data_IF_141846504096
#
_entry.id   IF_141846504096
#
_cell.length_a   1.000
_cell.length_b   1.000
_cell.length_c   1.000
_cell.angle_alpha   90.00
_cell.angle_beta   90.00
_cell.angle_gamma   90.00
#
_symmetry.space_group_name_H-M   'P 1'
#
loop_
_entity.id
_entity.type
_entity.pdbx_description
1 polymer ?
#
# COMPACT_ATOMS: atom_id res chain seq x y z
N UNK A 1 -0.59 22.43 11.73
CA UNK A 1 -1.13 22.72 10.79
C UNK A 1 -0.87 21.04 9.91
N UNK A 2 0.44 21.31 9.67
CA UNK A 2 1.02 19.93 8.50
C UNK A 2 0.27 18.42 9.62
N UNK A 3 -0.13 18.35 10.91
CA UNK A 3 -0.08 17.23 11.72
C UNK A 3 -2.01 17.17 11.55
N UNK A 4 -2.51 18.03 10.75
CA UNK A 4 -4.25 18.69 10.29
C UNK A 4 -4.14 17.84 9.40
N UNK A 5 -3.57 18.24 7.98
CA UNK A 5 -3.08 17.65 7.08
C UNK A 5 -3.13 16.06 6.66
N UNK A 6 -1.92 15.76 7.54
CA UNK A 6 -2.05 14.10 7.84
C UNK A 6 -3.44 13.53 8.09
N UNK A 7 -4.02 14.25 9.38
CA UNK A 7 -5.35 13.63 10.09
C UNK A 7 -6.29 13.99 8.97
N UNK A 8 -6.45 14.21 8.01
CA UNK A 8 -7.55 14.62 6.99
C UNK A 8 -7.07 13.61 6.07
N UNK A 9 -6.02 13.52 5.78
CA UNK A 9 -5.43 11.90 5.01
C UNK A 9 -6.03 11.07 5.72
N UNK A 10 -5.93 10.61 7.26
CA UNK A 10 -6.71 9.37 7.44
C UNK A 10 -7.84 9.08 7.38
N UNK A 11 -8.46 10.58 7.32
CA UNK A 11 -10.21 10.25 7.06
C UNK A 11 -10.80 10.27 5.52
N UNK A 12 -9.79 10.18 4.59
CA UNK A 12 -10.08 10.11 3.24
C UNK A 12 -10.60 11.55 2.88
N UNK A 13 -10.21 12.39 3.41
CA UNK A 13 -10.64 14.13 2.82
C UNK A 13 -9.74 14.65 2.41
N UNK A 14 -9.77 13.81 1.07
CA UNK A 14 -8.77 14.38 -0.04
C UNK A 14 -8.68 15.93 -0.45
N UNK A 15 -9.86 16.23 -0.84
CA UNK A 15 -9.43 17.62 -1.48
C UNK A 15 -9.39 18.45 -0.13
N UNK A 16 -10.28 18.40 0.81
CA UNK A 16 -9.48 19.14 2.13
C UNK A 16 -8.75 19.27 2.73
N UNK A 17 -7.35 17.97 2.72
CA UNK A 17 -6.50 17.80 2.55
C UNK A 17 -5.66 18.91 1.57
N UNK A 18 -5.47 18.47 0.45
CA UNK A 18 -4.90 19.90 -0.66
C UNK A 18 -5.40 20.98 -0.36
N UNK A 19 -6.66 21.22 0.12
CA UNK A 19 -6.61 22.95 0.17
C UNK A 19 -5.95 23.42 1.43
N UNK A 20 -5.87 22.91 2.84
CA UNK A 20 -5.12 22.91 4.07
C UNK A 20 -3.55 22.87 3.56
N UNK A 21 -3.19 21.85 2.69
CA UNK A 21 -1.62 22.21 2.40
C UNK A 21 -1.17 23.08 1.32
N UNK A 22 -2.33 23.75 0.41
CA UNK A 22 -2.01 25.17 -0.58
C UNK A 22 -2.05 25.92 0.26
N UNK A 23 -2.81 26.43 1.15
CA UNK A 23 -2.90 27.30 2.69
C UNK A 23 -1.52 27.16 3.39
N UNK A 24 -0.88 26.24 3.60
CA UNK A 24 0.41 26.01 4.61
C UNK A 24 1.39 26.43 3.51
N UNK A 25 1.61 25.96 2.21
CA UNK A 25 2.80 26.04 1.64
C UNK A 25 2.90 27.57 1.23
N UNK A 26 2.26 27.83 1.14
CA UNK A 26 1.89 29.87 1.34
C UNK A 26 2.38 30.66 2.35
N UNK A 27 2.49 30.42 3.50
CA UNK A 27 3.46 30.32 4.13
C UNK A 27 4.51 30.74 4.67
N UNK A 28 5.32 31.98 4.45
CA UNK A 28 6.96 32.51 4.48
C UNK A 28 8.04 31.84 4.94
N UNK A 29 7.46 31.55 6.80
CA UNK A 29 7.88 30.93 7.85
C UNK A 29 8.27 29.13 7.60
N UNK A 30 7.72 28.46 6.39
CA UNK A 30 7.95 26.90 6.49
C UNK A 30 9.52 26.98 6.36
N UNK A 31 10.42 26.25 7.00
CA UNK A 31 11.40 25.38 6.52
C UNK A 31 11.56 24.71 5.02
N UNK A 32 12.53 24.49 4.62
CA UNK A 32 12.71 23.62 2.96
C UNK A 32 12.18 22.49 3.59
N UNK A 33 12.46 21.34 4.58
CA UNK A 33 12.26 20.44 5.28
C UNK A 33 10.35 20.06 5.29
N UNK A 34 10.00 21.11 5.71
CA UNK A 34 8.42 21.20 5.99
C UNK A 34 8.02 21.22 4.60
N UNK A 35 8.54 22.21 3.95
CA UNK A 35 7.77 22.54 2.71
C UNK A 35 7.90 21.00 1.40
N UNK A 36 9.18 20.39 1.82
CA UNK A 36 9.47 19.41 1.18
C UNK A 36 8.28 18.21 1.30
N UNK A 37 8.21 17.82 2.65
CA UNK A 37 7.11 16.95 3.24
C UNK A 37 5.64 17.56 2.59
N UNK A 38 5.13 18.61 2.52
CA UNK A 38 4.23 18.61 2.04
C UNK A 38 4.12 18.83 0.52
N UNK A 39 4.79 19.29 0.12
CA UNK A 39 4.86 18.51 -1.55
C UNK A 39 4.87 17.12 -2.12
N UNK A 40 5.40 16.46 -1.34
CA UNK A 40 5.36 14.67 -1.23
C UNK A 40 4.13 14.28 -1.01
N UNK A 41 3.54 15.18 0.45
CA UNK A 41 1.88 14.44 0.63
C UNK A 41 1.25 15.15 -0.61
N UNK A 42 1.36 16.62 -1.13
CA UNK A 42 0.56 16.67 -1.82
C UNK A 42 0.68 15.82 -3.34
N UNK A 43 1.43 15.50 -3.56
CA UNK A 43 2.09 14.26 -5.02
C UNK A 43 0.82 13.08 -4.18
N UNK A 44 1.36 12.38 -3.36
CA UNK A 44 0.39 11.43 -2.78
C UNK A 44 -1.29 11.71 -3.52
N UNK A 45 -1.57 12.74 -2.75
CA UNK A 45 -3.18 13.12 -2.98
C UNK A 45 -3.50 13.21 -5.07
N UNK A 46 -2.38 14.44 -4.84
CA UNK A 46 -2.35 14.51 -6.84
C UNK A 46 -2.41 13.21 -7.81
N UNK A 47 -1.79 11.81 -6.90
CA UNK A 47 -1.94 11.06 -7.69
C UNK A 47 -2.66 9.85 -7.50
N UNK A 48 -3.89 10.20 -6.09
CA UNK A 48 -4.73 9.43 -5.55
C UNK A 48 -6.10 10.14 -6.44
N UNK A 49 -5.96 11.51 -7.02
CA UNK A 49 -6.83 12.04 -7.97
C UNK A 49 -6.77 11.76 -9.64
N UNK A 50 -6.17 11.22 -9.95
CA UNK A 50 -5.47 10.82 -10.91
C UNK A 50 -4.72 12.28 -11.89
N UNK A 51 -4.20 13.67 -11.33
CA UNK A 51 -4.02 14.78 -11.53
C UNK A 51 -2.66 14.26 -11.77
N UNK A 52 -1.80 14.14 -12.92
CA UNK A 52 -0.55 13.71 -13.37
C UNK A 52 0.13 14.92 -13.49
N UNK A 53 -0.34 16.13 -13.86
CA UNK A 53 0.06 17.41 -14.01
C UNK A 53 0.46 17.71 -12.75
N UNK A 54 -0.73 18.06 -11.42
CA UNK A 54 -0.21 18.48 -10.27
C UNK A 54 0.67 17.62 -9.43
N UNK A 55 0.62 16.13 -9.43
CA UNK A 55 1.61 15.63 -9.38
C UNK A 55 3.38 16.11 -9.94
N UNK A 56 3.29 15.89 -11.05
CA UNK A 56 5.09 16.96 -11.60
C UNK A 56 4.97 18.05 -11.12
N UNK A 57 4.35 18.59 -11.11
CA UNK A 57 4.55 20.03 -10.41
C UNK A 57 5.23 19.69 -8.83
N UNK A 58 4.51 18.72 -8.13
CA UNK A 58 4.90 18.84 -6.56
C UNK A 58 6.20 17.99 -6.46
N UNK A 59 6.55 17.15 -7.69
CA UNK A 59 7.92 16.71 -7.80
C UNK A 59 9.37 17.55 -8.04
N UNK A 60 8.08 18.64 -9.26
CA UNK A 60 9.58 19.22 -9.48
C UNK A 60 9.96 20.67 -8.09
N UNK A 61 9.10 21.00 -7.61
CA UNK A 61 8.94 21.52 -6.32
C UNK A 61 10.12 20.44 -4.99
N UNK A 62 9.34 19.57 -5.14
CA UNK A 62 10.45 18.29 -4.62
C UNK A 62 11.89 18.16 -4.96
N UNK A 63 12.39 18.23 -6.38
CA UNK A 63 13.79 18.53 -6.63
C UNK A 63 14.23 19.59 -6.31
N UNK A 64 13.61 20.90 -6.28
CA UNK A 64 14.15 22.26 -6.56
C UNK A 64 14.44 22.21 -4.51
N UNK A 65 14.35 21.46 -4.07
CA UNK A 65 14.30 22.17 -2.30
C UNK A 65 15.28 20.77 -2.31
N UNK A 66 15.80 19.61 -3.20
CA UNK A 66 16.61 18.60 -2.53
C UNK A 66 17.67 18.61 -2.58
N UNK A 67 18.71 19.99 -2.79
CA UNK A 67 19.87 20.28 -1.78
C UNK A 67 20.08 21.16 -1.27
N UNK A 68 18.83 21.57 -0.35
CA UNK A 68 18.99 22.31 0.78
C UNK A 68 18.42 22.10 1.81
N UNK A 69 17.66 21.19 1.78
CA UNK A 69 17.17 20.26 2.64
C UNK A 69 17.85 19.12 3.54
N UNK A 70 17.65 19.04 4.96
CA UNK A 70 18.76 18.42 5.81
C UNK A 70 17.74 16.65 6.04
N UNK A 71 18.52 16.35 5.35
CA UNK A 71 18.30 14.62 5.28
C UNK A 71 18.03 13.98 6.52
N UNK A 72 19.07 14.35 7.50
CA UNK A 72 19.12 13.35 8.93
C UNK A 72 17.79 13.95 9.73
N UNK A 73 17.39 14.98 9.50
CA UNK A 73 16.04 15.39 9.71
C UNK A 73 14.64 15.11 9.68
N UNK A 74 14.80 14.93 7.94
CA UNK A 74 13.35 14.33 7.48
C UNK A 74 13.33 12.86 7.44
N UNK A 75 11.65 12.60 7.64
CA UNK A 75 11.26 11.07 7.57
C UNK A 75 11.64 10.60 6.11
N UNK A 76 12.49 9.46 6.52
CA UNK A 76 12.72 8.97 5.46
C UNK A 76 12.18 8.47 4.83
N UNK A 77 10.66 7.89 4.89
CA UNK A 77 9.69 7.36 4.18
C UNK A 77 9.06 8.32 3.38
N UNK A 78 9.80 9.70 3.19
CA UNK A 78 9.24 10.77 2.68
C UNK A 78 9.88 10.61 1.19
N UNK A 79 11.12 10.58 1.40
CA UNK A 79 12.11 10.45 0.05
C UNK A 79 11.82 9.12 -0.96
N UNK A 80 11.20 7.60 0.70
CA UNK A 80 10.48 6.62 0.01
C UNK A 80 9.64 7.25 -1.19
N UNK A 81 8.58 7.70 -0.75
CA UNK A 81 7.18 8.24 -1.43
C UNK A 81 7.92 9.19 -2.66
N UNK A 82 8.74 9.97 -2.49
CA UNK A 82 9.08 10.63 -3.58
C UNK A 82 9.34 10.22 -4.70
N UNK A 83 10.38 9.27 -4.39
CA UNK A 83 10.68 8.32 -5.56
C UNK A 83 10.08 7.62 -6.24
N UNK A 84 9.08 6.78 -5.03
CA UNK A 84 7.83 5.98 -5.97
C UNK A 84 7.32 7.48 -6.73
N UNK A 85 6.65 7.71 -6.28
CA UNK A 85 5.66 8.95 -6.89
C UNK A 85 6.18 9.36 -8.37
N UNK A 86 7.36 9.53 -8.42
CA UNK A 86 8.56 9.59 -9.50
C UNK A 86 8.30 8.45 -10.26
N UNK A 87 8.35 6.83 -10.04
CA UNK A 87 8.64 5.96 -10.89
C UNK A 87 7.00 5.67 -11.12
N UNK A 88 5.91 5.98 -10.88
CA UNK A 88 4.88 6.07 -10.62
C UNK A 88 4.31 6.77 -11.93
N UNK A 89 4.47 7.93 -11.78
CA UNK A 89 4.24 8.94 -12.75
C UNK A 89 5.10 8.13 -14.05
N UNK A 90 6.05 8.28 -14.24
CA UNK A 90 6.95 7.69 -15.25
C UNK A 90 6.66 6.43 -15.89
N UNK A 91 6.02 5.15 -15.71
CA UNK A 91 5.64 4.04 -15.59
C UNK A 91 3.88 4.90 -16.35
N UNK A 92 3.18 5.66 -15.76
CA UNK A 92 1.92 5.88 -16.53
C UNK A 92 2.83 6.76 -17.51
N UNK A 93 3.53 7.42 -17.72
CA UNK A 93 3.77 8.25 -19.19
C UNK A 93 4.40 7.91 -20.14
N UNK A 94 4.67 6.52 -19.79
CA UNK A 94 5.89 5.25 -21.00
C UNK A 94 4.62 4.14 -20.92
N UNK A 95 3.18 3.97 -19.95
CA UNK A 95 2.27 2.81 -20.87
C UNK A 95 1.09 3.85 -20.62
N UNK A 96 0.15 4.37 -21.32
CA UNK A 96 -0.89 5.19 -21.41
C UNK A 96 -1.68 4.69 -21.69
N UNK A 97 -1.57 3.24 -22.51
CA UNK A 97 -2.79 2.53 -23.00
C UNK A 97 -3.40 1.68 -21.46
N UNK A 98 -2.59 1.17 -20.28
CA UNK A 98 -3.11 1.03 -19.28
C UNK A 98 -3.44 1.81 -17.82
N UNK A 99 -4.00 3.13 -18.38
CA UNK A 99 -4.91 3.76 -18.00
C UNK A 99 -6.12 4.54 -19.00
N UNK A 100 -5.94 4.13 -20.00
CA UNK A 100 -6.72 4.52 -21.02
C UNK A 100 -8.26 4.36 -21.09
N UNK A 101 -9.08 4.65 -21.45
CA UNK A 101 -10.63 4.23 -21.14
C UNK A 101 -10.81 4.54 -19.73
N UNK A 102 -12.61 5.05 -19.46
CA UNK A 102 -13.16 5.42 -18.45
C UNK A 102 -14.64 4.45 -18.08
N UNK A 103 -14.35 3.18 -17.82
CA UNK A 103 -15.44 2.15 -17.47
C UNK A 103 -15.92 2.93 -15.99
N UNK A 104 -17.42 2.84 -15.97
CA UNK A 104 -18.45 3.06 -15.08
C UNK A 104 -18.12 2.32 -13.96
N UNK A 105 -17.59 1.09 -13.89
CA UNK A 105 -17.09 0.09 -12.92
C UNK A 105 -16.12 0.72 -12.40
N UNK A 106 -15.81 0.92 -10.89
CA UNK A 106 -14.64 0.46 -9.97
C UNK A 106 -14.22 -0.42 -9.25
N UNK A 107 -13.25 -0.80 -9.15
CA UNK A 107 -12.69 -2.32 -8.24
C UNK A 107 -11.84 -0.99 -6.69
N UNK A 108 -12.25 -0.89 -5.55
CA UNK A 108 -11.70 0.05 -4.51
C UNK A 108 -10.15 -0.77 -3.87
N UNK A 109 -9.28 -0.37 -4.38
CA UNK A 109 -8.14 -1.05 -3.72
C UNK A 109 -7.84 -0.07 -1.98
N UNK A 110 -8.18 -0.52 -1.08
CA UNK A 110 -8.13 0.11 0.23
C UNK A 110 -6.66 -0.26 0.78
N UNK A 111 -5.45 0.17 1.22
CA UNK A 111 -4.16 -0.51 1.74
C UNK A 111 -3.32 0.36 2.25
N UNK A 112 -2.28 -0.09 2.41
CA UNK A 112 -1.05 0.70 2.61
C UNK A 112 -0.07 1.38 0.75
N UNK A 113 0.56 1.88 0.58
CA UNK A 113 1.35 1.92 -0.17
C UNK A 113 1.63 1.09 -1.43
N UNK A 114 1.32 0.42 -1.33
CA UNK A 114 0.69 -1.15 -2.60
C UNK A 114 0.14 -1.09 -3.23
N UNK A 115 -1.13 -0.21 -2.20
CA UNK A 115 -2.68 -0.17 -2.74
C UNK A 115 -2.34 1.41 -3.82
N UNK A 116 -1.25 2.26 -4.07
CA UNK A 116 -1.06 3.22 -5.09
C UNK A 116 -1.08 2.65 -6.22
N UNK A 117 0.05 1.62 -6.28
CA UNK A 117 0.86 1.69 -7.61
C UNK A 117 -0.29 1.13 -8.68
N UNK A 118 -1.35 0.11 -8.37
CA UNK A 118 -2.60 0.30 -9.63
C UNK A 118 -3.58 1.41 -9.78
N UNK A 119 -3.42 2.51 -9.20
CA UNK A 119 -4.59 3.72 -9.27
C UNK A 119 -4.31 4.05 -10.50
N UNK A 120 -5.81 4.41 -10.59
CA UNK A 120 -6.30 4.74 -12.41
C UNK A 120 -6.10 3.76 -13.47
N UNK A 121 -5.34 2.44 -13.07
CA UNK A 121 -5.12 1.34 -14.42
C UNK A 121 -6.50 0.75 -14.74
N UNK A 122 -6.85 0.74 -15.68
CA UNK A 122 -7.56 -0.22 -16.32
C UNK A 122 -7.88 -1.71 -16.72
N UNK A 123 -8.38 -2.61 -15.32
CA UNK A 123 -8.72 -3.67 -15.88
C UNK A 123 -9.52 -4.84 -16.20
N UNK A 124 -9.68 -5.93 -16.38
CA UNK A 124 -10.90 -6.63 -16.23
C UNK A 124 -10.97 -7.57 -15.48
N UNK A 125 -12.09 -7.47 -14.92
CA UNK A 125 -12.48 -8.35 -14.18
C UNK A 125 -13.76 -9.16 -14.18
N UNK A 126 -13.37 -10.79 -13.96
CA UNK A 126 -14.70 -11.21 -14.15
C UNK A 126 -15.14 -11.21 -15.65
N UNK A 127 -14.88 -10.54 -16.80
CA UNK A 127 -15.38 -10.07 -17.84
C UNK A 127 -15.68 -8.29 -17.72
N UNK A 128 -15.44 -7.83 -16.75
CA UNK A 128 -15.99 -6.32 -16.77
C UNK A 128 -14.91 -5.50 -16.51
N UNK A 129 -14.78 -4.54 -17.47
CA UNK A 129 -13.63 -3.46 -17.77
C UNK A 129 -14.14 -2.84 -15.98
N UNK A 130 -13.08 -2.43 -15.55
CA UNK A 130 -13.58 -1.99 -13.95
C UNK A 130 -11.89 -0.73 -13.57
N UNK A 131 -11.99 0.66 -13.42
CA UNK A 131 -10.86 1.27 -13.03
C UNK A 131 -10.33 0.88 -11.72
N UNK A 132 -9.32 0.95 -11.53
CA UNK A 132 -8.91 1.00 -9.66
C UNK A 132 -8.95 2.33 -9.69
N UNK A 133 -9.48 2.85 -8.14
CA UNK A 133 -9.49 3.33 -7.23
C UNK A 133 -9.11 2.83 -5.81
N UNK A 134 -8.15 4.09 -5.60
CA UNK A 134 -7.21 3.68 -4.63
C UNK A 134 -7.35 4.11 -2.90
N UNK A 135 -7.23 4.14 -1.79
CA UNK A 135 -7.34 4.47 -0.71
C UNK A 135 -6.36 3.93 0.40
N UNK A 136 -5.62 5.11 0.15
CA UNK A 136 -3.83 5.03 1.27
C UNK A 136 -4.21 4.82 2.56
N UNK A 137 -3.89 4.30 3.38
CA UNK A 137 -3.45 4.01 5.15
C UNK A 137 -1.99 4.18 4.95
N UNK A 138 -1.39 5.59 5.18
CA UNK A 138 -0.10 4.92 5.46
C UNK A 138 0.11 4.22 6.84
N UNK A 139 1.00 3.77 6.88
CA UNK A 139 1.73 2.45 7.98
C UNK A 139 0.94 1.66 8.32
N UNK A 140 -0.25 1.32 7.94
CA UNK A 140 -0.64 0.46 8.09
C UNK A 140 -0.76 -0.98 8.26
N UNK A 141 -1.28 -1.82 9.62
CA UNK A 141 -0.50 -3.05 9.27
C UNK A 141 -1.46 -3.91 9.71
N UNK A 142 -1.32 -5.17 9.23
CA UNK A 142 -2.88 -6.34 9.32
C UNK A 142 -2.76 -6.22 10.97
N UNK A 143 -1.42 -6.47 11.33
CA UNK A 143 -1.63 -6.51 12.92
C UNK A 143 -2.48 -5.37 13.61
N UNK A 144 -2.19 -3.83 12.60
CA UNK A 144 -3.10 -2.87 13.48
C UNK A 144 -4.93 -3.38 13.30
N UNK A 145 -4.56 -4.14 12.14
CA UNK A 145 -6.45 -4.25 11.91
C UNK A 145 -6.92 -5.36 12.85
N UNK A 146 -5.90 -6.18 13.32
CA UNK A 146 -6.03 -7.71 14.10
C UNK A 146 -6.02 -7.46 15.58
N UNK A 147 -6.33 -5.88 16.04
CA UNK A 147 -6.20 -5.64 17.11
C UNK A 147 -7.56 -5.55 18.15
N UNK A 148 -7.92 -6.26 19.45
CA UNK A 148 -9.44 -5.86 19.73
C UNK A 148 -9.85 -4.43 19.96
N UNK A 149 -9.04 -3.88 20.33
CA UNK A 149 -9.32 -2.36 20.76
C UNK A 149 -9.17 -1.65 20.03
N UNK A 150 -10.10 -0.51 19.46
CA UNK A 150 -10.22 0.16 18.90
C UNK A 150 -9.01 1.77 18.34
N UNK A 151 -8.69 1.59 16.99
CA UNK A 151 -7.02 2.38 16.67
C UNK A 151 -7.76 3.14 15.74
N UNK A 152 -6.71 4.12 15.51
CA UNK A 152 -6.66 5.16 14.15
C UNK A 152 -6.75 4.61 12.78
N UNK A 153 -6.44 3.47 12.64
CA UNK A 153 -6.20 2.27 11.58
C UNK A 153 -7.92 1.88 10.96
N UNK A 154 -8.07 1.44 12.31
CA UNK A 154 -9.69 0.83 12.22
C UNK A 154 -10.34 1.62 11.77
N UNK A 155 -10.28 2.93 12.59
CA UNK A 155 -11.42 3.81 11.97
C UNK A 155 -11.09 4.62 10.77
N UNK A 156 -9.52 4.85 10.25
CA UNK A 156 -9.41 5.32 9.19
C UNK A 156 -10.29 4.02 7.90
N UNK A 157 -9.95 2.79 8.00
CA UNK A 157 -10.46 1.37 7.08
C UNK A 157 -12.04 2.10 6.70
N UNK A 158 -12.84 2.52 7.99
CA UNK A 158 -14.36 2.53 7.94
C UNK A 158 -14.03 3.85 7.29
N UNK A 159 -13.45 4.73 7.34
CA UNK A 159 -13.71 6.06 6.58
C UNK A 159 -13.79 5.80 4.83
N UNK A 160 -12.53 5.17 4.77
CA UNK A 160 -12.55 4.27 3.34
C UNK A 160 -13.53 3.45 2.49
N UNK A 161 -14.14 2.17 3.60
CA UNK A 161 -15.05 2.02 3.72
C UNK A 161 -16.22 2.67 2.92
N UNK A 162 -16.50 4.13 3.89
CA UNK A 162 -17.69 5.01 3.50
C UNK A 162 -17.70 5.93 1.96
N UNK A 163 -16.43 6.07 1.22
CA UNK A 163 -16.36 6.28 0.29
C UNK A 163 -16.84 5.09 -1.29
N UNK A 164 -16.81 3.47 -0.48
CA UNK A 164 -16.84 2.71 -1.51
C UNK A 164 -18.73 2.53 -1.59
N UNK A 165 -19.57 2.43 -2.72
CA UNK A 165 -20.78 2.07 -3.17
C UNK A 165 -20.80 0.99 -2.69
N UNK A 166 -22.19 1.34 -2.17
CA UNK A 166 -22.91 -0.41 -1.34
C UNK A 166 -22.47 -1.64 -2.35
N UNK A 167 -22.46 -2.42 -1.98
CA UNK A 167 -22.07 -3.49 -3.17
C UNK A 167 -20.97 -3.48 -4.21
N UNK A 168 -20.34 -2.21 -3.94
CA UNK A 168 -19.20 -2.60 -4.32
C UNK A 168 -17.78 -3.43 -4.48
N UNK A 169 -17.04 -3.76 -4.93
CA UNK A 169 -15.48 -4.58 -5.05
C UNK A 169 -14.39 -3.78 -4.22
N UNK A 170 -13.96 -4.51 -3.37
CA UNK A 170 -13.07 -3.92 -2.44
C UNK A 170 -12.12 -5.26 -2.27
N UNK A 171 -10.69 -4.86 -2.87
CA UNK A 171 -9.46 -5.56 -2.36
C UNK A 171 -9.04 -4.81 -1.24
N UNK A 172 -8.69 -5.87 -0.27
CA UNK A 172 -7.68 -5.15 1.31
C UNK A 172 -6.31 -5.54 0.99
N UNK A 173 -5.70 -4.80 1.06
CA UNK A 173 -4.41 -4.45 0.55
C UNK A 173 -3.30 -4.00 1.58
N UNK A 174 -3.22 -5.66 2.73
CA UNK A 174 -2.38 -4.97 3.99
C UNK A 174 -1.52 -6.57 4.23
N UNK A 175 -0.29 -6.60 4.41
CA UNK A 175 0.57 -7.12 4.92
C UNK A 175 1.89 -7.22 4.89
N UNK A 176 1.97 -6.70 4.01
CA UNK A 176 3.51 -6.13 3.41
C UNK A 176 4.48 -5.79 4.84
N UNK A 177 4.04 -4.96 5.05
CA UNK A 177 4.83 -4.24 6.27
C UNK A 177 4.99 -5.40 7.19
N UNK A 178 4.28 -6.45 7.96
CA UNK A 178 3.86 -7.35 8.55
C UNK A 178 4.67 -8.38 8.20
N UNK A 179 5.15 -8.44 7.13
CA UNK A 179 6.31 -9.14 6.37
C UNK A 179 7.44 -8.23 6.64
N UNK A 180 7.74 -7.15 6.48
CA UNK A 180 8.96 -6.88 6.50
C UNK A 180 9.94 -7.73 7.46
N UNK A 181 11.24 -7.45 6.77
CA UNK A 181 12.27 -7.95 7.52
C UNK A 181 12.68 -7.19 9.10
N UNK A 182 12.79 -5.88 8.98
CA UNK A 182 13.23 -5.02 9.87
C UNK A 182 11.89 -4.52 11.28
N UNK A 183 10.75 -5.00 10.92
CA UNK A 183 9.86 -4.61 11.59
C UNK A 183 8.50 -5.49 11.89
N UNK A 184 8.70 -6.42 10.45
CA UNK A 184 7.35 -7.64 10.61
C UNK A 184 7.24 -8.83 11.65
N UNK A 185 6.74 -9.61 11.43
CA UNK A 185 6.45 -10.78 12.27
C UNK A 185 7.65 -11.96 12.58
N UNK A 186 8.79 -11.58 11.47
CA UNK A 186 9.58 -12.60 11.81
C UNK A 186 10.71 -11.55 12.41
N UNK A 187 10.85 -10.23 11.80
CA UNK A 187 11.68 -9.18 13.03
C UNK A 187 10.75 -9.90 14.95
N UNK A 188 9.91 -9.14 15.47
CA UNK A 188 9.41 -9.63 16.40
C UNK A 188 9.46 -11.23 17.17
N UNK A 189 9.84 -11.88 16.48
CA UNK A 189 9.83 -13.32 17.03
C UNK A 189 10.90 -13.41 17.31
N UNK A 190 11.95 -12.71 16.12
CA UNK A 190 13.81 -12.91 16.94
C UNK A 190 13.94 -11.86 18.09
N UNK A 191 13.16 -10.85 17.77
CA UNK A 191 13.18 -9.78 19.43
C UNK A 191 12.66 -10.77 20.27
N UNK A 192 11.70 -11.01 20.21
CA UNK A 192 10.81 -11.69 21.77
C UNK A 192 10.37 -12.55 22.01
N UNK A 193 10.99 -13.45 20.89
CA UNK A 193 10.91 -14.70 21.01
C UNK A 193 9.67 -15.10 20.53
N UNK A 194 8.93 -16.47 21.30
CA UNK A 194 7.20 -17.31 20.76
C UNK A 194 7.50 -17.95 19.44
N UNK A 195 6.52 -18.62 19.37
CA UNK A 195 5.75 -18.93 18.06
C UNK A 195 5.62 -18.78 16.60
N UNK A 196 6.42 -18.28 15.59
CA UNK A 196 6.63 -17.68 14.58
C UNK A 196 5.02 -17.63 14.02
N UNK A 197 4.33 -19.21 13.67
CA UNK A 197 3.61 -19.56 12.90
C UNK A 197 2.51 -19.17 14.03
N UNK A 198 2.21 -19.21 15.32
CA UNK A 198 1.04 -18.87 15.93
C UNK A 198 1.13 -17.45 15.97
N UNK A 199 2.22 -16.41 15.69
CA UNK A 199 2.25 -14.81 15.78
C UNK A 199 1.29 -14.49 14.10
N UNK A 200 2.00 -15.20 13.58
CA UNK A 200 1.57 -15.15 11.94
C UNK A 200 -0.02 -15.43 12.07
N UNK A 201 -0.58 -16.31 11.99
CA UNK A 201 -1.82 -16.86 12.71
C UNK A 201 -2.51 -16.01 13.41
N UNK A 202 -2.51 -15.69 14.40
CA UNK A 202 -3.37 -14.56 15.31
C UNK A 202 -3.38 -13.09 14.73
N UNK A 203 -2.22 -12.96 13.51
CA UNK A 203 -2.45 -11.64 12.89
C UNK A 203 -3.67 -11.69 11.82
N UNK A 204 -3.17 -12.69 10.94
CA UNK A 204 -3.91 -13.16 10.08
C UNK A 204 -5.48 -13.06 10.32
N UNK A 205 -5.86 -13.81 11.30
CA UNK A 205 -6.90 -14.28 11.72
C UNK A 205 -7.82 -12.81 12.40
N UNK A 206 -7.32 -12.22 13.16
CA UNK A 206 -7.55 -11.23 13.33
C UNK A 206 -8.24 -10.06 12.25
N UNK A 207 -7.16 -9.97 11.44
CA UNK A 207 -6.48 -8.58 10.03
C UNK A 207 -8.29 -9.05 9.21
N UNK A 208 -8.71 -10.26 9.27
CA UNK A 208 -9.70 -10.87 8.31
C UNK A 208 -11.22 -11.00 8.95
N UNK A 209 -10.88 -11.15 9.96
CA UNK A 209 -12.36 -10.98 10.95
C UNK A 209 -12.53 -10.17 11.50
N UNK A 210 -11.83 -8.74 11.43
CA UNK A 210 -11.75 -7.18 11.24
C UNK A 210 -12.45 -6.94 9.80
N UNK A 211 -11.81 -7.31 8.74
CA UNK A 211 -12.39 -6.29 7.52
C UNK A 211 -13.58 -7.32 7.09
N UNK A 212 -13.32 -8.63 7.13
CA UNK A 212 -14.90 -8.79 6.93
C UNK A 212 -16.21 -8.30 7.48
N UNK A 213 -15.85 -7.95 9.05
CA UNK A 213 -17.04 -7.16 9.68
C UNK A 213 -17.42 -5.94 9.14
N UNK A 214 -16.35 -5.13 8.86
CA UNK A 214 -16.26 -3.79 8.21
C UNK A 214 -16.94 -3.66 7.02
N UNK A 215 -16.56 -4.68 6.24
CA UNK A 215 -17.36 -4.46 5.22
C UNK A 215 -18.53 -5.27 4.88
N UNK A 216 -19.06 -6.20 5.74
CA UNK A 216 -20.25 -6.82 5.83
C UNK A 216 -21.74 -5.88 5.71
N UNK A 217 -21.64 -4.83 6.25
CA UNK A 217 -22.76 -4.31 6.85
C UNK A 217 -22.86 -3.52 5.24
N UNK A 218 -22.56 -3.46 4.45
CA UNK A 218 -22.28 -2.57 2.72
C UNK A 218 -22.56 -3.66 2.00
N UNK A 219 -22.75 -5.06 2.12
CA UNK A 219 -22.94 -5.95 1.04
C UNK A 219 -21.97 -6.02 0.55
N UNK A 220 -20.84 -5.13 0.92
CA UNK A 220 -19.42 -5.16 -0.22
C UNK A 220 -18.58 -6.56 -0.68
N UNK A 221 -18.23 -6.72 -1.69
CA UNK A 221 -17.56 -7.78 -2.20
C UNK A 221 -16.18 -7.40 -2.11
N UNK A 222 -15.50 -8.63 -1.07
CA UNK A 222 -14.67 -8.27 -0.39
C UNK A 222 -13.35 -9.38 -1.30
N UNK A 223 -12.16 -8.71 -1.71
CA UNK A 223 -10.98 -9.62 -1.59
C UNK A 223 -10.09 -9.04 -0.79
N UNK A 224 -8.77 -10.17 -0.76
CA UNK A 224 -7.32 -9.86 -0.14
C UNK A 224 -6.66 -9.81 -1.05
N UNK A 225 -5.42 -9.26 -0.58
CA UNK A 225 -4.28 -9.35 -1.41
C UNK A 225 -3.19 -10.18 -0.92
N UNK A 226 -2.34 -10.88 -1.78
CA UNK A 226 -1.26 -11.80 -0.87
C UNK A 226 -0.37 -10.96 -0.64
N UNK A 227 0.33 -11.00 0.18
CA UNK A 227 2.50 -9.92 0.47
C UNK A 227 3.53 -10.85 -0.90
N UNK A 228 3.68 -9.88 -1.86
CA UNK A 228 4.62 -10.07 -2.40
C UNK A 228 5.68 -11.11 -2.26
N UNK A 229 6.37 -11.68 -2.82
CA UNK A 229 7.86 -11.70 -2.37
C UNK A 229 9.14 -10.89 -2.69
N UNK A 230 9.95 -11.18 -1.79
CA UNK A 230 10.77 -10.21 -1.46
C UNK A 230 11.84 -9.93 -2.15
N UNK A 231 12.10 -8.63 -3.02
CA UNK A 231 12.82 -8.64 -4.17
C UNK A 231 14.22 -8.71 -4.17
N UNK A 232 15.26 -9.53 -5.08
CA UNK A 232 16.32 -10.38 -4.97
C UNK A 232 17.49 -9.43 -4.55
N UNK A 233 17.31 -8.11 -4.56
CA UNK A 233 18.15 -6.72 -4.06
C UNK A 233 18.05 -6.28 -2.76
N UNK A 234 17.06 -6.70 -2.19
CA UNK A 234 16.82 -6.18 -0.71
C UNK A 234 18.13 -6.65 0.17
N UNK A 235 18.90 -5.62 0.38
CA UNK A 235 20.30 -5.93 1.66
C UNK A 235 19.61 -6.92 2.73
N UNK A 236 18.94 -7.35 2.89
CA UNK A 236 18.42 -7.97 4.24
C UNK A 236 18.21 -9.97 3.66
N UNK A 237 18.32 -9.89 2.88
CA UNK A 237 18.49 -11.10 2.03
C UNK A 237 20.17 -11.65 2.08
N UNK A 238 20.86 -10.80 1.83
CA UNK A 238 22.39 -11.03 1.63
C UNK A 238 22.92 -10.82 3.16
N UNK A 239 22.44 -10.31 3.71
CA UNK A 239 23.08 -10.35 5.01
C UNK A 239 22.55 -11.18 6.24
N UNK A 240 21.67 -11.70 6.03
CA UNK A 240 21.00 -12.90 7.07
C UNK A 240 22.02 -13.80 6.80
N UNK A 241 22.13 -14.91 8.16
CA UNK A 241 22.70 -16.61 8.15
C UNK A 241 21.44 -17.11 7.60
N UNK A 242 22.07 -18.26 6.93
CA UNK A 242 21.14 -18.92 5.99
C UNK A 242 20.05 -19.74 7.03
N UNK A 243 20.08 -19.77 8.15
CA UNK A 243 19.07 -19.99 9.05
C UNK A 243 17.81 -19.23 9.44
N UNK A 244 18.41 -17.45 9.32
CA UNK A 244 17.58 -16.33 9.32
C UNK A 244 16.40 -16.23 8.11
N UNK A 245 17.64 -16.65 6.56
CA UNK A 245 17.39 -16.21 5.23
C UNK A 245 15.58 -17.02 5.28
N UNK A 246 16.11 -18.62 5.19
CA UNK A 246 14.86 -19.78 5.84
C UNK A 246 13.83 -19.21 6.31
N UNK A 247 14.11 -18.89 7.44
CA UNK A 247 12.90 -18.72 8.41
C UNK A 247 12.24 -17.18 8.26
N UNK A 248 12.76 -16.41 7.53
CA UNK A 248 12.29 -14.94 7.05
C UNK A 248 11.09 -15.28 5.86
N UNK A 249 11.74 -16.24 4.64
CA UNK A 249 11.49 -16.53 3.50
C UNK A 249 10.11 -17.21 4.09
N UNK A 250 10.22 -18.85 5.06
CA UNK A 250 8.91 -19.03 5.07
C UNK A 250 7.69 -18.33 5.90
N UNK A 251 8.03 -17.89 6.81
CA UNK A 251 7.31 -16.34 7.14
C UNK A 251 6.32 -15.77 6.25
N UNK A 252 7.19 -15.58 5.62
CA UNK A 252 6.30 -15.04 4.29
C UNK A 252 5.09 -15.72 3.44
N UNK A 253 5.35 -17.08 2.98
CA UNK A 253 4.74 -17.74 2.32
C UNK A 253 3.96 -18.20 3.12
N UNK A 254 4.17 -18.39 4.51
CA UNK A 254 3.31 -18.93 5.40
C UNK A 254 1.97 -17.92 5.96
N UNK A 255 2.37 -16.31 5.66
CA UNK A 255 1.41 -15.29 5.77
C UNK A 255 0.52 -15.24 4.86
N UNK A 256 0.79 -15.80 3.28
CA UNK A 256 0.53 -16.13 2.78
C UNK A 256 -1.04 -17.28 2.64
N UNK A 257 -0.07 -18.64 2.59
CA UNK A 257 -1.30 -19.45 3.25
C UNK A 257 -2.28 -19.34 3.97
N UNK A 258 -1.84 -18.61 4.94
CA UNK A 258 -2.70 -18.75 6.16
C UNK A 258 -3.77 -17.56 5.87
N UNK A 259 -3.29 -16.74 5.17
CA UNK A 259 -4.56 -15.44 4.38
C UNK A 259 -5.54 -15.90 3.92
N UNK A 260 -5.00 -16.77 2.65
CA UNK A 260 -5.94 -17.27 1.54
C UNK A 260 -6.76 -18.44 2.17
N UNK A 261 -6.25 -19.38 3.52
CA UNK A 261 -7.47 -20.20 4.13
C UNK A 261 -8.45 -19.65 5.11
N UNK A 262 -7.79 -18.74 5.94
CA UNK A 262 -8.39 -17.29 6.48
C UNK A 262 -9.79 -17.51 5.64
N UNK A 263 -9.54 -16.34 4.38
CA UNK A 263 -10.21 -15.28 3.73
C UNK A 263 -11.42 -16.17 3.33
N UNK A 264 -10.81 -17.87 2.75
CA UNK A 264 -11.68 -18.72 2.11
C UNK A 264 -13.20 -18.71 2.87
N UNK A 265 -12.36 -19.27 4.55
CA UNK A 265 -12.89 -19.70 5.10
C UNK A 265 -14.42 -18.56 6.16
N UNK A 266 -14.00 -17.51 5.10
CA UNK A 266 -15.35 -16.54 5.60
C UNK A 266 -15.53 -16.20 4.28
N UNK A 267 -15.43 -16.53 3.09
CA UNK A 267 -16.17 -16.77 1.86
C UNK A 267 -15.66 -15.67 1.27
N UNK A 268 -14.18 -14.60 1.18
CA UNK A 268 -13.77 -14.13 0.03
C UNK A 268 -12.61 -14.32 -0.59
N UNK A 269 -12.44 -14.07 -1.70
CA UNK A 269 -11.69 -14.24 -2.31
C UNK A 269 -9.39 -13.97 -2.27
N UNK A 270 -8.78 -14.54 -2.49
CA UNK A 270 -6.99 -13.99 -2.33
C UNK A 270 -6.78 -13.64 -3.82
N UNK A 271 -6.06 -12.61 -4.32
CA UNK A 271 -5.71 -12.11 -5.06
C UNK A 271 -4.12 -12.65 -5.05
N UNK A 272 -3.47 -13.95 -5.46
CA UNK A 272 -2.05 -14.27 -5.47
C UNK A 272 -0.84 -13.29 -5.98
N UNK A 273 -0.67 -12.43 -5.08
CA UNK A 273 0.59 -11.25 -5.50
C UNK A 273 1.70 -12.66 -5.22
N UNK A 274 1.73 -13.34 -4.17
CA UNK A 274 2.84 -13.83 -4.12
C UNK A 274 3.62 -15.06 -5.27
N UNK A 275 2.30 -15.70 -5.48
CA UNK A 275 2.56 -16.60 -7.23
C UNK A 275 2.55 -15.63 -8.11
N UNK A 276 2.60 -14.14 -8.01
CA UNK A 276 2.98 -14.25 -9.38
C UNK A 276 4.11 -13.43 -9.39
N UNK A 277 4.89 -13.12 -8.19
CA UNK A 277 6.58 -12.75 -7.69
C UNK A 277 7.28 -14.01 -7.34
N UNK A 278 7.06 -14.41 -6.84
CA UNK A 278 8.08 -15.90 -6.01
C UNK A 278 8.48 -16.72 -7.24
N UNK A 279 9.93 -16.58 -7.25
CA UNK A 279 10.53 -17.30 -7.84
C UNK A 279 10.87 -19.07 -7.06
N UNK A 280 11.20 -19.92 -7.93
CA UNK A 280 11.55 -21.33 -6.72
C UNK A 280 12.01 -21.24 -5.68
N UNK A 281 12.97 -20.72 -4.89
CA UNK A 281 12.90 -20.16 -3.90
C UNK A 281 12.30 -19.11 -3.12
N UNK A 282 11.48 -18.78 -3.12
CA UNK A 282 10.57 -17.80 -2.32
C UNK A 282 11.40 -16.31 -2.70
N UNK A 283 12.08 -16.30 -3.66
CA UNK A 283 12.71 -14.59 -3.77
C UNK A 283 11.89 -14.20 -5.05
N UNK A 284 11.78 -13.04 -5.34
CA UNK A 284 11.73 -12.37 -6.43
C UNK A 284 12.57 -11.96 -7.50
N UNK A 285 12.46 -11.90 -8.73
CA UNK A 285 13.29 -11.50 -9.79
C UNK A 285 12.68 -10.10 -10.12
N UNK A 286 12.37 -9.28 -9.73
CA UNK A 286 11.80 -8.08 -9.96
C UNK A 286 11.05 -7.53 -10.85
N UNK A 287 10.75 -8.42 -11.61
CA UNK A 287 10.29 -8.49 -13.02
C UNK A 287 8.52 -7.49 -12.59
N UNK A 288 8.20 -7.93 -11.68
CA UNK A 288 6.56 -7.61 -11.05
C UNK A 288 6.99 -6.63 -9.79
N UNK A 289 8.21 -5.74 -10.17
CA UNK A 289 8.17 -4.58 -9.08
C UNK A 289 8.92 -3.09 -9.64
N UNK A 290 7.94 -2.29 -9.53
CA UNK A 290 9.11 -0.92 -9.80
C UNK A 290 9.62 -0.60 -8.78
N UNK A 291 10.28 -0.86 -7.78
CA UNK A 291 11.39 -0.39 -7.16
C UNK A 291 11.36 -2.09 -6.16
N UNK A 292 12.63 -1.79 -5.39
CA UNK A 292 12.43 -2.70 -3.92
C UNK A 292 11.81 -3.15 -3.34
N UNK A 293 10.61 -2.64 -3.48
CA UNK A 293 9.76 -2.58 -2.41
C UNK A 293 8.36 -3.14 -3.07
N UNK A 294 7.71 -1.73 -4.08
CA UNK A 294 6.54 -1.95 -4.32
C UNK A 294 6.40 -2.67 -5.93
N UNK A 295 5.24 -3.09 -5.82
CA UNK A 295 4.72 -3.82 -7.36
C UNK A 295 4.13 -2.99 -8.57
N UNK A 296 4.60 -2.97 -9.70
CA UNK A 296 4.56 -2.28 -11.04
C UNK A 296 3.00 -2.03 -10.88
N UNK A 297 2.07 -1.07 -11.56
CA UNK A 297 0.97 -0.54 -11.75
C UNK A 297 -0.03 -1.72 -12.55
N UNK A 298 0.61 -2.50 -13.59
CA UNK A 298 0.02 -3.40 -14.23
C UNK A 298 -0.56 -5.81 -13.73
N UNK A 299 0.49 -5.18 -12.50
CA UNK A 299 0.28 -6.29 -11.64
C UNK A 299 -1.13 -6.95 -11.15
N UNK A 300 -2.11 -6.16 -10.94
CA UNK A 300 -3.35 -6.69 -11.14
C UNK A 300 -3.94 -7.20 -12.15
N UNK A 301 -3.49 -5.72 -13.45
CA UNK A 301 -4.09 -6.52 -14.98
C UNK A 301 -3.86 -7.87 -15.50
N UNK A 302 -2.51 -8.10 -14.99
CA UNK A 302 -1.76 -9.84 -15.35
C UNK A 302 -2.60 -10.85 -14.15
N UNK A 303 -2.40 -10.03 -12.78
CA UNK A 303 -3.16 -11.87 -12.07
C UNK A 303 -4.63 -12.18 -13.15
N UNK A 304 -5.71 -11.14 -13.30
CA UNK A 304 -7.00 -10.98 -13.33
C UNK A 304 -7.06 -11.74 -15.13
N UNK A 305 -6.10 -11.70 -15.70
CA UNK A 305 -6.14 -12.41 -16.87
C UNK A 305 -5.57 -13.81 -17.54
N UNK A 306 -4.92 -14.03 -15.78
CA UNK A 306 -4.76 -15.51 -15.35
C UNK A 306 -6.05 -16.70 -15.62
#
# INVERSE_FOLDING_TARGET
HINFAVTLFRHQRIDEGIGVIDSIIAEPQLTANQRYALFVNKGIYAWLRKDFAALGDCLQACTALSDIIDRTTIDASLCIYQLYLERLLHHCETNPALYAGSPSNEIHVIGESHSLSPNGTVVTFEGTPSKIASHLLIGCKAWHLSQPSENYFQRGLRSALSEVPKKGTVIACFGEIDCRHNEGVFHHHRKQGGDLDAIIRKTVEGYVAFVTKATAARNTRLLFTGVPAPHHERPALREFAAEDRTAYLEAIANFNRQLKEVAEAKGAAVIDVYGLTAGGDGVADGKWHIDHHHLRPDSLREIFAR
#
